data_IF_029080227916
#
_entry.id   IF_029080227916
#
_cell.length_a   1.000
_cell.length_b   1.000
_cell.length_c   1.000
_cell.angle_alpha   90.00
_cell.angle_beta   90.00
_cell.angle_gamma   90.00
#
_symmetry.space_group_name_H-M   'P 1'
#
loop_
_entity.id
_entity.type
_entity.pdbx_description
1 polymer ?
2 non-polymer ?
3 non-polymer ?
4 water ?
#
# COMPACT_ATOMS: atom_id res chain seq x y z
N UNK A 1 -3.71 0.52 -21.44
CA UNK A 1 -3.81 1.97 -21.38
C UNK A 1 -3.96 2.48 -19.95
N UNK A 2 -3.20 3.52 -19.63
CA UNK A 2 -3.09 4.02 -18.26
C UNK A 2 -2.65 5.48 -18.31
N UNK A 3 -3.16 6.32 -17.39
CA UNK A 3 -2.93 7.76 -17.56
C UNK A 3 -1.51 8.12 -17.19
N UNK A 4 -1.07 9.27 -17.66
CA UNK A 4 0.13 9.89 -17.14
C UNK A 4 -0.19 10.39 -15.74
N UNK A 5 0.84 10.66 -14.96
CA UNK A 5 0.65 11.01 -13.56
C UNK A 5 -0.31 12.18 -13.35
N UNK A 6 -0.19 13.26 -14.13
CA UNK A 6 -1.08 14.40 -13.97
C UNK A 6 -2.55 14.02 -14.14
N UNK A 7 -2.81 13.11 -15.06
CA UNK A 7 -4.17 12.65 -15.27
C UNK A 7 -4.64 11.84 -14.08
N UNK A 8 -3.78 10.96 -13.58
CA UNK A 8 -4.16 10.16 -12.42
C UNK A 8 -4.47 11.06 -11.22
N UNK A 9 -3.65 12.08 -11.00
CA UNK A 9 -3.79 12.96 -9.84
C UNK A 9 -5.11 13.73 -9.81
N UNK A 10 -5.79 13.84 -10.96
CA UNK A 10 -7.07 14.55 -11.01
C UNK A 10 -8.15 13.80 -10.22
N UNK A 11 -7.87 12.55 -9.88
CA UNK A 11 -8.81 11.68 -9.18
C UNK A 11 -8.43 11.45 -7.72
N UNK A 12 -7.62 12.38 -7.19
CA UNK A 12 -7.14 12.29 -5.82
C UNK A 12 -8.27 12.17 -4.81
N UNK A 13 -8.10 11.27 -3.86
CA UNK A 13 -9.05 11.07 -2.77
C UNK A 13 -8.36 11.18 -1.44
N UNK A 14 -9.14 11.14 -0.38
CA UNK A 14 -8.67 11.36 0.96
C UNK A 14 -8.64 10.05 1.74
N UNK A 15 -7.48 9.42 1.80
CA UNK A 15 -7.34 8.12 2.42
C UNK A 15 -6.88 8.28 3.86
N UNK A 16 -7.43 7.46 4.74
CA UNK A 16 -6.96 7.44 6.13
C UNK A 16 -6.75 6.00 6.57
N UNK A 17 -5.95 5.83 7.62
CA UNK A 17 -5.61 4.51 8.11
C UNK A 17 -6.66 4.00 9.09
N UNK A 18 -6.91 2.70 9.03
CA UNK A 18 -7.86 2.04 9.94
C UNK A 18 -7.08 1.37 11.06
N UNK A 19 -6.94 2.08 12.17
CA UNK A 19 -6.07 1.63 13.25
C UNK A 19 -6.57 0.35 13.92
N UNK A 20 -7.86 0.04 13.74
CA UNK A 20 -8.44 -1.18 14.31
C UNK A 20 -8.01 -2.46 13.59
N UNK A 21 -7.72 -2.34 12.30
CA UNK A 21 -7.25 -3.46 11.49
C UNK A 21 -5.79 -3.81 11.76
N UNK A 22 -5.07 -2.86 12.36
CA UNK A 22 -3.60 -2.90 12.32
C UNK A 22 -2.94 -4.01 13.11
N UNK A 23 -1.89 -4.57 12.53
CA UNK A 23 -0.93 -5.38 13.27
C UNK A 23 -0.62 -4.62 14.57
N UNK A 24 -0.72 -5.30 15.72
CA UNK A 24 -0.74 -4.59 17.02
C UNK A 24 0.53 -3.83 17.44
N UNK A 25 1.65 -4.04 16.75
CA UNK A 25 2.86 -3.29 17.08
C UNK A 25 2.99 -2.01 16.26
N UNK A 26 1.97 -1.71 15.46
CA UNK A 26 1.98 -0.48 14.67
C UNK A 26 1.55 0.70 15.53
N UNK A 27 2.09 1.86 15.20
CA UNK A 27 1.79 3.09 15.90
C UNK A 27 1.29 4.09 14.87
N UNK A 28 0.19 4.77 15.20
CA UNK A 28 -0.51 5.67 14.29
C UNK A 28 -0.53 7.11 14.75
N UNK A 29 -0.38 8.03 13.81
CA UNK A 29 -0.53 9.44 14.13
C UNK A 29 -1.99 9.74 14.46
N UNK A 30 -2.19 10.88 15.11
CA UNK A 30 -3.52 11.30 15.53
C UNK A 30 -4.43 11.53 14.33
N UNK A 31 -3.85 12.04 13.25
CA UNK A 31 -4.65 12.32 12.05
C UNK A 31 -4.87 11.07 11.18
N UNK A 32 -4.30 9.96 11.61
CA UNK A 32 -4.47 8.69 10.90
C UNK A 32 -3.94 8.73 9.47
N UNK A 33 -2.91 9.55 9.23
CA UNK A 33 -2.23 9.63 7.94
C UNK A 33 -0.88 8.91 7.99
N UNK A 34 -0.35 8.63 9.17
CA UNK A 34 0.97 7.99 9.26
C UNK A 34 0.93 6.73 10.10
N UNK A 35 1.77 5.76 9.74
CA UNK A 35 1.91 4.53 10.49
C UNK A 35 3.38 4.12 10.49
N UNK A 36 3.85 3.69 11.65
CA UNK A 36 5.21 3.17 11.78
C UNK A 36 5.20 1.96 12.68
N UNK A 37 6.28 1.20 12.60
CA UNK A 37 6.44 0.00 13.41
C UNK A 37 7.13 0.35 14.72
N UNK A 38 6.43 0.12 15.83
CA UNK A 38 6.99 0.40 17.15
C UNK A 38 7.86 -0.76 17.61
N UNK A 39 8.42 -0.63 18.81
CA UNK A 39 9.14 -1.75 19.41
C UNK A 39 8.19 -2.87 19.80
N UNK A 40 8.74 -4.05 20.04
CA UNK A 40 7.92 -5.24 20.29
C UNK A 40 7.03 -5.13 21.54
N UNK A 41 7.28 -4.13 22.38
CA UNK A 41 6.50 -3.97 23.61
C UNK A 41 5.36 -2.95 23.50
N UNK A 42 5.31 -2.21 22.40
CA UNK A 42 4.23 -1.25 22.18
C UNK A 42 3.11 -1.89 21.38
N UNK A 43 1.97 -2.11 22.02
CA UNK A 43 0.86 -2.82 21.39
C UNK A 43 -0.45 -2.05 21.45
N UNK A 44 -1.27 -2.23 20.42
CA UNK A 44 -2.58 -1.61 20.36
C UNK A 44 -3.60 -2.48 21.09
N UNK A 45 -4.78 -1.91 21.40
CA UNK A 45 -5.87 -2.66 22.04
C UNK A 45 -6.21 -3.93 21.25
N UNK A 46 -5.78 -5.08 21.76
CA UNK A 46 -5.95 -6.35 21.04
C UNK A 46 -7.39 -6.63 20.60
N UNK A 47 -7.52 -7.39 19.51
CA UNK A 47 -8.82 -7.72 18.95
C UNK A 47 -8.72 -8.77 17.86
N UNK A 48 -9.84 -9.47 17.60
CA UNK A 48 -9.90 -10.54 16.60
C UNK A 48 -9.95 -9.99 15.18
N UNK A 49 -9.95 -8.66 15.05
CA UNK A 49 -10.02 -8.02 13.75
C UNK A 49 -8.64 -7.63 13.22
N UNK A 50 -7.61 -7.78 14.05
CA UNK A 50 -6.26 -7.35 13.68
C UNK A 50 -5.48 -8.37 12.86
N UNK A 51 -4.53 -7.86 12.08
CA UNK A 51 -3.54 -8.71 11.45
C UNK A 51 -2.62 -9.25 12.55
N UNK A 52 -2.38 -10.55 12.54
CA UNK A 52 -1.62 -11.19 13.62
C UNK A 52 -0.18 -11.52 13.25
N UNK A 53 0.10 -11.68 11.95
CA UNK A 53 1.44 -12.08 11.51
C UNK A 53 2.06 -11.14 10.47
N UNK A 54 1.23 -10.55 9.62
CA UNK A 54 1.71 -9.61 8.61
C UNK A 54 1.65 -8.19 9.15
N UNK A 55 2.75 -7.45 9.01
CA UNK A 55 2.83 -6.08 9.52
C UNK A 55 2.07 -5.15 8.57
N UNK A 56 0.77 -5.25 8.61
CA UNK A 56 -0.09 -4.59 7.63
C UNK A 56 -1.19 -3.79 8.31
N UNK A 57 -1.63 -2.74 7.63
CA UNK A 57 -2.79 -1.99 8.05
C UNK A 57 -3.57 -1.64 6.80
N UNK A 58 -4.88 -1.65 6.95
CA UNK A 58 -5.78 -1.27 5.88
C UNK A 58 -6.14 0.20 5.97
N UNK A 59 -6.55 0.78 4.84
CA UNK A 59 -7.03 2.14 4.80
C UNK A 59 -8.49 2.21 4.43
N UNK A 60 -9.00 3.43 4.54
CA UNK A 60 -10.36 3.77 4.15
C UNK A 60 -10.26 4.98 3.23
N UNK A 61 -11.24 5.17 2.34
CA UNK A 61 -12.46 4.37 2.26
C UNK A 61 -12.30 3.11 1.46
N UNK A 62 -13.22 2.18 1.65
CA UNK A 62 -13.37 1.09 0.72
C UNK A 62 -14.19 1.72 -0.40
N UNK A 63 -14.07 1.20 -1.62
CA UNK A 63 -14.85 1.72 -2.72
C UNK A 63 -15.13 0.64 -3.73
N UNK A 64 -16.14 0.86 -4.56
CA UNK A 64 -16.48 -0.13 -5.56
C UNK A 64 -16.91 0.50 -6.87
N UNK A 65 -16.29 1.64 -7.17
CA UNK A 65 -16.64 2.38 -8.34
C UNK A 65 -15.62 3.47 -8.63
N UNK A 66 -15.62 3.92 -9.87
CA UNK A 66 -14.88 5.10 -10.28
C UNK A 66 -13.36 4.98 -10.34
N UNK A 67 -12.74 6.14 -10.37
CA UNK A 67 -11.29 6.28 -10.46
C UNK A 67 -10.82 6.95 -9.18
N UNK A 68 -9.76 6.42 -8.54
CA UNK A 68 -9.32 6.86 -7.22
C UNK A 68 -7.81 6.92 -7.19
N UNK A 69 -7.25 8.00 -6.66
CA UNK A 69 -5.79 8.16 -6.62
C UNK A 69 -5.38 8.58 -5.23
N UNK A 70 -4.30 8.03 -4.70
CA UNK A 70 -3.73 8.53 -3.47
C UNK A 70 -2.21 8.42 -3.52
N UNK A 71 -1.55 9.16 -2.65
CA UNK A 71 -0.09 9.24 -2.68
C UNK A 71 0.42 9.03 -1.27
N UNK A 72 1.58 8.41 -1.18
CA UNK A 72 2.16 8.05 0.09
C UNK A 72 3.65 8.41 0.09
N UNK A 73 4.09 9.16 1.10
CA UNK A 73 5.50 9.42 1.30
C UNK A 73 6.18 8.19 1.88
N UNK A 74 7.22 7.74 1.19
CA UNK A 74 8.04 6.61 1.64
C UNK A 74 9.45 7.08 2.03
N UNK A 75 9.80 8.26 1.55
CA UNK A 75 11.08 8.86 1.95
C UNK A 75 12.27 7.94 1.73
N UNK A 76 13.11 7.87 2.76
CA UNK A 76 14.37 7.12 2.71
C UNK A 76 14.24 5.75 3.35
N UNK A 77 13.00 5.29 3.50
CA UNK A 77 12.75 3.97 4.03
C UNK A 77 13.39 2.88 3.15
N UNK A 78 13.65 1.73 3.77
CA UNK A 78 14.31 0.64 3.07
C UNK A 78 13.37 -0.52 2.81
N UNK A 79 12.16 -0.50 3.36
CA UNK A 79 11.19 -1.55 3.04
C UNK A 79 9.80 -1.04 3.32
N UNK A 80 8.86 -1.49 2.50
CA UNK A 80 7.45 -1.12 2.64
C UNK A 80 6.61 -1.89 1.65
N UNK A 81 5.29 -1.87 1.87
CA UNK A 81 4.31 -2.43 0.92
C UNK A 81 3.23 -1.37 0.72
N UNK A 82 2.84 -1.15 -0.52
CA UNK A 82 1.72 -0.25 -0.83
C UNK A 82 0.86 -0.84 -1.92
N UNK A 83 -0.46 -0.59 -1.88
CA UNK A 83 -1.32 -0.91 -2.99
C UNK A 83 -2.76 -0.95 -2.52
N UNK A 84 -3.51 -1.88 -3.08
CA UNK A 84 -4.93 -2.04 -2.72
C UNK A 84 -5.22 -3.52 -2.57
N UNK A 85 -6.34 -3.83 -1.92
CA UNK A 85 -6.75 -5.23 -1.71
C UNK A 85 -8.26 -5.30 -1.63
N UNK A 86 -8.78 -6.49 -1.85
CA UNK A 86 -10.20 -6.73 -1.63
C UNK A 86 -10.48 -6.58 -0.14
N UNK A 87 -11.66 -6.05 0.18
CA UNK A 87 -12.00 -5.92 1.60
C UNK A 87 -12.16 -7.27 2.32
N UNK A 88 -12.29 -8.34 1.55
CA UNK A 88 -12.49 -9.66 2.13
C UNK A 88 -11.21 -10.46 2.37
N UNK A 89 -10.05 -9.85 2.16
CA UNK A 89 -8.81 -10.58 2.44
C UNK A 89 -8.81 -11.14 3.86
N UNK A 90 -8.18 -12.29 4.03
CA UNK A 90 -8.03 -12.89 5.36
C UNK A 90 -6.97 -12.13 6.15
N UNK A 91 -7.24 -11.87 7.42
CA UNK A 91 -6.33 -11.07 8.23
C UNK A 91 -5.47 -11.90 9.17
N UNK A 92 -6.03 -12.99 9.67
CA UNK A 92 -5.25 -13.96 10.42
C UNK A 92 -4.59 -14.91 9.42
N UNK A 93 -3.33 -14.62 9.11
CA UNK A 93 -2.57 -15.39 8.15
C UNK A 93 -1.41 -14.58 7.61
N UNK A 94 -0.53 -15.23 6.87
CA UNK A 94 0.58 -14.54 6.22
C UNK A 94 0.44 -14.73 4.72
N UNK A 95 -0.81 -14.86 4.28
CA UNK A 95 -1.16 -15.14 2.89
C UNK A 95 -0.23 -14.47 1.88
N UNK A 96 -0.04 -15.12 0.74
CA UNK A 96 0.90 -14.64 -0.24
C UNK A 96 0.15 -13.44 -0.80
N UNK A 97 0.84 -12.31 -0.91
CA UNK A 97 0.21 -11.10 -1.40
C UNK A 97 0.18 -11.15 -2.92
N UNK A 98 -0.87 -11.75 -3.47
CA UNK A 98 -0.99 -11.93 -4.90
C UNK A 98 -2.36 -11.50 -5.38
N UNK A 99 -2.48 -11.20 -6.66
CA UNK A 99 -3.78 -10.83 -7.22
C UNK A 99 -4.82 -11.92 -7.02
N UNK A 100 -4.43 -13.18 -7.18
CA UNK A 100 -5.38 -14.26 -6.99
C UNK A 100 -5.94 -14.27 -5.57
N UNK A 101 -5.11 -13.90 -4.59
CA UNK A 101 -5.53 -13.80 -3.20
C UNK A 101 -6.14 -12.44 -2.84
N UNK A 102 -6.32 -11.57 -3.83
CA UNK A 102 -6.99 -10.29 -3.61
C UNK A 102 -6.09 -9.14 -3.20
N UNK A 103 -4.81 -9.18 -3.58
CA UNK A 103 -3.88 -8.09 -3.28
C UNK A 103 -3.21 -7.61 -4.55
N UNK A 104 -3.10 -6.29 -4.70
CA UNK A 104 -2.37 -5.69 -5.81
C UNK A 104 -1.41 -4.68 -5.20
N UNK A 105 -0.16 -5.11 -4.98
CA UNK A 105 0.78 -4.29 -4.23
C UNK A 105 2.14 -4.26 -4.89
N UNK A 106 2.85 -3.19 -4.60
CA UNK A 106 4.28 -3.06 -4.92
C UNK A 106 5.02 -3.07 -3.58
N UNK A 107 6.20 -3.69 -3.57
CA UNK A 107 6.93 -3.94 -2.34
C UNK A 107 8.37 -3.47 -2.51
N UNK A 108 8.85 -2.67 -1.56
CA UNK A 108 10.29 -2.42 -1.50
C UNK A 108 10.84 -3.42 -0.51
N UNK A 109 11.76 -4.26 -1.00
CA UNK A 109 12.38 -5.30 -0.17
C UNK A 109 13.59 -4.77 0.58
N UNK A 110 14.39 -3.98 -0.12
CA UNK A 110 15.58 -3.38 0.47
C UNK A 110 16.03 -2.32 -0.49
N UNK A 111 17.08 -1.58 -0.14
CA UNK A 111 17.60 -0.57 -1.03
C UNK A 111 17.78 -1.11 -2.45
N UNK A 112 17.24 -0.40 -3.44
CA UNK A 112 17.38 -0.74 -4.85
C UNK A 112 16.73 -2.07 -5.26
N UNK A 113 15.80 -2.57 -4.45
CA UNK A 113 15.11 -3.81 -4.79
C UNK A 113 13.62 -3.60 -4.58
N UNK A 114 12.92 -3.45 -5.71
CA UNK A 114 11.46 -3.24 -5.71
C UNK A 114 10.82 -4.31 -6.57
N UNK A 115 9.63 -4.76 -6.17
CA UNK A 115 8.91 -5.74 -6.97
C UNK A 115 7.42 -5.49 -6.94
N UNK A 116 6.76 -5.85 -8.03
CA UNK A 116 5.31 -5.96 -8.03
C UNK A 116 4.96 -7.33 -7.59
N UNK A 117 3.95 -7.47 -6.76
CA UNK A 117 3.65 -8.76 -6.16
C UNK A 117 2.72 -9.62 -7.04
N UNK A 118 3.12 -9.77 -8.29
CA UNK A 118 2.61 -10.85 -9.14
C UNK A 118 3.20 -12.14 -8.56
N UNK A 119 2.78 -13.29 -9.10
CA UNK A 119 3.38 -14.56 -8.71
C UNK A 119 3.77 -15.32 -9.98
N UNK A 120 5.07 -15.51 -10.20
CA UNK A 120 6.17 -15.04 -9.37
C UNK A 120 6.28 -13.51 -9.41
N UNK A 121 6.96 -12.93 -8.42
CA UNK A 121 7.06 -11.45 -8.39
C UNK A 121 7.83 -10.88 -9.55
N UNK A 122 7.51 -9.66 -9.95
CA UNK A 122 8.16 -9.01 -11.05
C UNK A 122 9.12 -7.94 -10.52
N UNK A 123 10.42 -8.04 -10.78
CA UNK A 123 11.33 -6.99 -10.32
C UNK A 123 11.15 -5.73 -11.14
N UNK A 124 11.14 -4.58 -10.47
CA UNK A 124 10.88 -3.33 -11.13
C UNK A 124 12.21 -2.62 -11.36
N UNK A 125 12.39 -2.08 -12.55
CA UNK A 125 13.63 -1.38 -12.90
C UNK A 125 13.50 0.10 -12.56
N UNK A 126 13.76 0.41 -11.31
CA UNK A 126 13.63 1.77 -10.83
C UNK A 126 15.01 2.41 -10.82
N UNK A 127 15.17 3.47 -11.60
CA UNK A 127 16.45 4.16 -11.72
C UNK A 127 16.62 5.21 -10.64
N UNK A 128 15.56 5.96 -10.39
CA UNK A 128 15.57 6.97 -9.35
C UNK A 128 14.61 6.54 -8.26
N UNK A 129 15.13 6.25 -7.06
CA UNK A 129 14.24 5.67 -6.04
C UNK A 129 13.14 6.65 -5.69
N UNK A 130 11.91 6.15 -5.58
CA UNK A 130 10.82 7.07 -5.25
C UNK A 130 10.87 7.52 -3.80
N UNK A 131 10.56 8.78 -3.56
CA UNK A 131 10.35 9.27 -2.21
C UNK A 131 8.85 9.37 -1.94
N UNK A 132 8.07 9.37 -3.02
CA UNK A 132 6.60 9.39 -2.89
C UNK A 132 6.06 8.51 -3.99
N UNK A 133 5.05 7.70 -3.67
CA UNK A 133 4.50 6.71 -4.59
C UNK A 133 3.02 7.03 -4.73
N UNK A 134 2.53 7.04 -5.96
CA UNK A 134 1.12 7.27 -6.26
C UNK A 134 0.46 5.99 -6.71
N UNK A 135 -0.77 5.78 -6.26
CA UNK A 135 -1.56 4.58 -6.55
C UNK A 135 -2.85 5.04 -7.21
N UNK A 136 -3.17 4.51 -8.39
CA UNK A 136 -4.34 4.91 -9.18
C UNK A 136 -5.15 3.66 -9.51
N UNK A 137 -6.39 3.63 -9.02
CA UNK A 137 -7.30 2.53 -9.32
C UNK A 137 -8.37 2.99 -10.28
N UNK A 138 -8.53 2.31 -11.40
CA UNK A 138 -9.68 2.53 -12.29
C UNK A 138 -10.56 1.31 -12.17
N UNK A 139 -11.62 1.44 -11.37
CA UNK A 139 -12.41 0.28 -11.00
C UNK A 139 -13.09 -0.36 -12.20
N UNK A 140 -13.69 0.48 -13.04
CA UNK A 140 -14.46 -0.01 -14.19
C UNK A 140 -13.60 -0.79 -15.17
N UNK A 141 -12.41 -0.25 -15.47
CA UNK A 141 -11.49 -0.84 -16.44
C UNK A 141 -10.75 -2.03 -15.82
N UNK A 142 -10.65 -2.06 -14.50
CA UNK A 142 -9.98 -3.14 -13.81
C UNK A 142 -8.47 -3.01 -13.81
N UNK A 143 -8.00 -1.79 -13.58
CA UNK A 143 -6.54 -1.60 -13.53
C UNK A 143 -6.15 -0.87 -12.27
N UNK A 144 -4.95 -1.18 -11.79
CA UNK A 144 -4.34 -0.44 -10.70
C UNK A 144 -2.90 -0.14 -11.08
N UNK A 145 -2.58 1.13 -11.05
CA UNK A 145 -1.29 1.63 -11.54
C UNK A 145 -0.53 2.33 -10.44
N UNK A 146 0.80 2.23 -10.50
CA UNK A 146 1.70 2.77 -9.52
C UNK A 146 2.66 3.73 -10.19
N UNK A 147 2.89 4.85 -9.54
CA UNK A 147 3.73 5.92 -10.07
C UNK A 147 4.80 6.30 -9.06
N UNK A 148 5.97 6.62 -9.63
CA UNK A 148 7.06 7.23 -8.90
C UNK A 148 6.80 8.72 -9.00
N UNK A 149 6.24 9.32 -7.96
CA UNK A 149 5.81 10.71 -8.00
C UNK A 149 7.04 11.63 -8.04
N UNK A 150 8.13 11.18 -7.43
CA UNK A 150 9.38 11.96 -7.43
C UNK A 150 9.90 12.16 -8.83
N UNK A 151 9.90 11.09 -9.62
CA UNK A 151 10.38 11.12 -10.99
C UNK A 151 9.27 11.53 -11.97
N UNK A 152 8.02 11.46 -11.51
CA UNK A 152 6.84 11.61 -12.35
C UNK A 152 6.79 10.55 -13.44
N UNK A 153 7.03 9.30 -13.04
CA UNK A 153 7.06 8.21 -13.99
C UNK A 153 6.17 7.05 -13.55
N UNK A 154 5.70 6.30 -14.52
CA UNK A 154 4.93 5.09 -14.26
C UNK A 154 5.85 3.95 -13.85
N UNK A 155 5.53 3.26 -12.77
CA UNK A 155 6.28 2.10 -12.23
C UNK A 155 5.69 0.77 -12.73
N UNK A 156 4.38 0.57 -12.57
CA UNK A 156 3.80 -0.74 -12.85
C UNK A 156 2.29 -0.62 -12.91
N UNK A 157 1.67 -1.43 -13.75
CA UNK A 157 0.20 -1.55 -13.78
C UNK A 157 -0.21 -3.00 -13.76
N UNK A 158 -1.12 -3.34 -12.86
CA UNK A 158 -1.86 -4.60 -12.91
C UNK A 158 -3.10 -4.33 -13.75
N UNK A 159 -3.24 -5.04 -14.86
CA UNK A 159 -4.36 -4.84 -15.76
C UNK A 159 -5.23 -6.09 -15.79
N UNK A 160 -6.45 -5.91 -16.29
CA UNK A 160 -7.43 -6.99 -16.38
C UNK A 160 -7.69 -7.61 -15.02
N UNK A 161 -7.85 -6.78 -13.99
CA UNK A 161 -8.03 -7.29 -12.64
C UNK A 161 -9.45 -7.80 -12.39
N UNK A 162 -10.39 -7.34 -13.20
CA UNK A 162 -11.79 -7.76 -13.09
C UNK A 162 -12.30 -7.65 -11.66
N UNK A 163 -12.23 -6.44 -11.11
CA UNK A 163 -12.60 -6.23 -9.71
C UNK A 163 -14.07 -6.53 -9.50
N UNK A 164 -14.38 -7.16 -8.38
CA UNK A 164 -15.78 -7.27 -7.94
C UNK A 164 -15.81 -7.09 -6.42
N UNK A 165 -16.79 -6.34 -5.96
CA UNK A 165 -16.87 -5.98 -4.57
C UNK A 165 -15.88 -4.89 -4.21
N UNK A 166 -15.89 -4.47 -2.96
CA UNK A 166 -15.11 -3.29 -2.58
C UNK A 166 -13.63 -3.61 -2.48
N UNK A 167 -12.87 -2.58 -2.81
CA UNK A 167 -11.41 -2.56 -2.64
C UNK A 167 -11.05 -1.53 -1.59
N UNK A 168 -9.89 -1.67 -0.96
CA UNK A 168 -9.42 -0.63 -0.06
C UNK A 168 -7.90 -0.50 -0.16
N UNK A 169 -7.36 0.65 0.23
CA UNK A 169 -5.90 0.79 0.28
C UNK A 169 -5.30 -0.12 1.34
N UNK A 170 -4.05 -0.55 1.13
CA UNK A 170 -3.32 -1.38 2.09
C UNK A 170 -1.87 -0.86 2.18
N UNK A 171 -1.29 -0.99 3.36
CA UNK A 171 0.01 -0.41 3.68
C UNK A 171 0.80 -1.30 4.60
N UNK A 172 2.12 -1.28 4.47
CA UNK A 172 2.98 -1.82 5.53
C UNK A 172 4.23 -0.96 5.60
N UNK A 173 4.62 -0.53 6.82
CA UNK A 173 5.85 0.28 6.92
C UNK A 173 7.11 -0.59 6.96
N UNK A 174 6.95 -1.90 6.79
CA UNK A 174 8.10 -2.81 6.78
C UNK A 174 8.69 -3.08 8.17
N UNK A 175 9.72 -3.93 8.22
CA UNK A 175 10.46 -4.20 9.46
C UNK A 175 11.41 -3.05 9.81
N UNK A 176 11.71 -2.88 11.11
CA UNK A 176 12.54 -1.77 11.59
C UNK A 176 13.95 -1.69 10.99
N UNK A 177 14.42 -2.82 10.44
CA UNK A 177 15.72 -2.96 9.75
C UNK A 177 16.92 -2.40 10.53
N UNK A 178 17.01 -2.77 11.80
CA UNK A 178 18.15 -2.40 12.62
C UNK A 178 18.34 -0.91 12.80
N UNK A 179 17.27 -0.15 12.59
CA UNK A 179 17.32 1.28 12.79
C UNK A 179 17.27 2.10 11.51
N UNK A 180 17.33 1.44 10.36
CA UNK A 180 17.32 2.15 9.09
C UNK A 180 15.91 2.32 8.51
N UNK A 181 14.94 1.62 9.07
CA UNK A 181 13.60 1.64 8.47
C UNK A 181 12.50 2.03 9.44
N UNK A 182 12.82 2.83 10.46
CA UNK A 182 11.86 3.17 11.51
C UNK A 182 10.89 4.28 11.12
N UNK A 183 11.19 5.01 10.04
CA UNK A 183 10.31 6.13 9.64
C UNK A 183 8.91 5.62 9.24
N UNK A 184 7.89 6.46 9.41
CA UNK A 184 6.54 6.03 9.03
C UNK A 184 6.33 6.15 7.54
N UNK A 185 5.30 5.46 7.06
CA UNK A 185 4.65 5.84 5.81
C UNK A 185 3.69 6.96 6.12
N UNK A 186 3.61 7.95 5.25
CA UNK A 186 2.69 9.07 5.49
C UNK A 186 1.88 9.37 4.24
N UNK A 187 0.55 9.22 4.35
CA UNK A 187 -0.35 9.57 3.26
C UNK A 187 -0.31 11.09 3.12
N UNK A 188 -0.13 11.59 1.90
CA UNK A 188 0.07 13.02 1.69
C UNK A 188 -0.81 13.59 0.58
N UNK A 189 -1.19 14.87 0.71
CA UNK A 189 -1.99 15.44 -0.39
C UNK A 189 -1.15 15.60 -1.65
N UNK A 190 -1.78 15.59 -2.82
CA UNK A 190 -1.04 15.90 -4.04
C UNK A 190 -0.39 17.28 -3.94
N UNK A 191 0.90 17.35 -4.27
CA UNK A 191 1.63 18.60 -4.22
C UNK A 191 3.10 18.38 -3.89
X LIG B 1 -20.86 -5.47 -3.83
X LIG B 1 -20.04 -6.47 -2.62
X LIG B 1 -19.51 -7.12 -1.78
X LIG C 1 12.47 -10.30 -15.28
X LIG C 1 11.83 -10.12 -13.63
X LIG C 1 11.48 -10.09 -12.50
X LIG D 1 -9.79 15.75 -5.02
X LIG D 1 -9.72 17.13 -4.66
X LIG D 1 -9.39 15.54 -6.48
X LIG D 1 -8.43 16.54 -6.86
X LIG E 1 8.52 -5.23 2.80
X LIG E 1 9.71 -5.93 2.43
X LIG E 1 8.09 -5.57 4.22
X LIG E 1 9.23 -5.52 5.08
X LIG F 1 -2.17 13.59 -21.50
X LIG F 1 -1.97 14.50 -20.39
X LIG F 1 -3.26 14.05 -22.46
X LIG F 1 -2.97 13.62 -23.80
#
# INVERSE_FOLDING_TARGET
NVPELIGAQAHAVNVILDAETAYPNLIFSDDLKSVRLGNKWERLPDGPQRFDSCIIVLGSPSFLSGRRYWEVEVGDKTAWILGACKTSISRKGNMTLSPENGYWVVIMMKENEYQASSVPPTRLLIKEPPKRVGIFVDYRVGSISFYNVTARSHIYTFASCSFSGPLQPIFSPGTRDGGKNTAPLTICPVG
SCN S C N
SCN S C N
EDO C1 O1 C2 O2
EDO C1 O1 C2 O2
EDO C1 O1 C2 O2
#
